data_IF_781348496389
#
_entry.id   IF_781348496389
#
_cell.length_a   1.000
_cell.length_b   1.000
_cell.length_c   1.000
_cell.angle_alpha   90.00
_cell.angle_beta   90.00
_cell.angle_gamma   90.00
#
_symmetry.space_group_name_H-M   'P 1'
#
loop_
_entity.id
_entity.type
_entity.pdbx_description
1 polymer ?
#
# COMPACT_ATOMS: atom_id res chain seq x y z
N UNK A 1 8.93 -24.15 7.64
CA UNK A 1 8.72 -25.02 8.84
C UNK A 1 7.16 -24.93 9.02
N UNK A 2 6.30 -23.70 9.76
CA UNK A 2 5.41 -23.28 10.48
C UNK A 2 4.27 -23.54 8.90
N UNK A 3 4.27 -22.90 8.01
CA UNK A 3 3.31 -23.11 6.46
C UNK A 3 3.45 -24.78 6.56
N UNK A 4 3.61 -25.85 6.68
CA UNK A 4 4.27 -27.36 6.51
C UNK A 4 3.50 -27.95 7.24
N UNK A 5 4.09 -27.57 8.76
CA UNK A 5 2.94 -28.34 10.03
C UNK A 5 1.70 -27.68 9.67
N UNK A 6 1.32 -26.69 9.27
CA UNK A 6 -0.83 -26.55 9.50
C UNK A 6 -1.37 -27.40 7.77
N UNK A 7 -0.17 -28.32 7.04
CA UNK A 7 -0.67 -28.82 5.70
C UNK A 7 -0.71 -27.67 4.50
N UNK A 8 -0.49 -26.39 4.74
CA UNK A 8 -0.49 -25.32 3.66
C UNK A 8 0.92 -25.17 2.72
N UNK A 9 0.07 -25.81 1.61
CA UNK A 9 1.27 -25.93 0.26
C UNK A 9 2.09 -24.46 -0.06
N UNK A 10 3.80 -24.76 0.01
CA UNK A 10 4.22 -23.88 0.13
C UNK A 10 4.73 -23.66 -1.50
N UNK A 11 4.79 -22.67 -2.14
CA UNK A 11 5.26 -22.73 -3.72
C UNK A 11 6.64 -21.22 -3.28
N UNK A 12 7.71 -21.61 -3.51
CA UNK A 12 8.64 -20.86 -3.79
C UNK A 12 9.16 -20.17 -4.95
N UNK A 13 8.52 -19.01 -5.26
CA UNK A 13 8.64 -17.69 -6.59
C UNK A 13 9.63 -16.86 -6.52
N UNK A 14 9.88 -16.97 -7.56
CA UNK A 14 11.58 -15.74 -7.69
C UNK A 14 10.60 -14.64 -7.33
N UNK A 15 11.50 -13.57 -6.27
CA UNK A 15 10.99 -12.42 -6.22
C UNK A 15 11.55 -11.18 -6.86
N UNK A 16 12.42 -11.51 -7.61
CA UNK A 16 12.97 -10.98 -8.73
C UNK A 16 11.86 -9.80 -9.72
N UNK A 17 12.44 -8.16 -10.02
CA UNK A 17 11.76 -7.47 -10.84
C UNK A 17 10.34 -7.38 -10.53
N UNK A 18 9.78 -8.25 -8.91
CA UNK A 18 8.34 -7.99 -8.74
C UNK A 18 8.16 -6.54 -8.46
N UNK A 19 8.88 -5.13 -8.15
CA UNK A 19 8.24 -3.83 -7.61
C UNK A 19 8.37 -3.26 -8.41
N UNK A 20 9.12 -3.80 -10.19
CA UNK A 20 8.71 -2.69 -10.95
C UNK A 20 8.19 -2.76 -12.21
N UNK A 21 6.64 -3.91 -11.72
CA UNK A 21 5.88 -4.11 -12.98
C UNK A 21 4.56 -3.73 -12.45
N UNK A 22 3.54 -3.59 -13.82
CA UNK A 22 2.36 -3.11 -13.16
C UNK A 22 1.55 -4.51 -12.98
N UNK A 23 0.73 -4.60 -11.46
CA UNK A 23 0.26 -5.71 -11.44
C UNK A 23 -1.31 -5.91 -12.36
N UNK A 24 -1.25 -4.93 -12.76
CA UNK A 24 -2.56 -5.06 -13.68
C UNK A 24 -2.40 -4.77 -15.34
N UNK A 25 -1.51 -4.00 -15.98
CA UNK A 25 -1.30 -3.79 -16.96
C UNK A 25 0.23 -4.98 -17.38
N UNK A 26 0.78 -4.45 -16.74
CA UNK A 26 2.46 -5.45 -16.88
C UNK A 26 3.45 -4.36 -17.05
N UNK A 27 2.93 -3.24 -17.51
CA UNK A 27 4.00 -1.80 -17.94
C UNK A 27 5.18 -1.84 -16.87
N UNK A 28 5.93 -1.05 -17.35
CA UNK A 28 7.00 -0.77 -16.28
C UNK A 28 6.58 0.67 -15.26
N UNK A 29 6.84 0.54 -13.75
CA UNK A 29 6.25 1.64 -12.77
C UNK A 29 7.39 2.09 -12.99
N UNK A 30 7.15 4.26 -12.95
CA UNK A 30 7.61 4.87 -12.63
C UNK A 30 7.98 6.11 -11.25
N UNK A 31 9.01 5.95 -10.52
CA UNK A 31 8.45 6.41 -9.22
C UNK A 31 8.01 7.55 -9.25
N UNK A 32 7.19 7.82 -8.09
CA UNK A 32 6.45 9.38 -8.07
C UNK A 32 6.33 9.53 -6.75
N UNK A 33 7.73 9.84 -6.07
CA UNK A 33 8.31 10.47 -4.79
C UNK A 33 9.09 9.08 -4.32
N UNK A 34 9.30 9.13 -2.98
CA UNK A 34 10.37 8.02 -2.26
C UNK A 34 9.63 6.55 -2.06
N UNK A 35 8.57 6.41 -2.12
CA UNK A 35 7.76 4.84 -1.91
C UNK A 35 6.83 4.02 -2.83
N UNK A 36 6.33 5.31 -3.46
CA UNK A 36 4.99 5.35 -4.05
C UNK A 36 5.53 5.06 -5.63
N UNK A 37 4.80 4.05 -6.43
CA UNK A 37 5.23 4.11 -7.76
C UNK A 37 3.91 4.10 -8.83
N UNK A 38 4.08 4.81 -9.60
CA UNK A 38 3.31 4.89 -10.99
C UNK A 38 3.28 4.70 -11.97
N UNK A 39 1.95 3.49 -12.43
CA UNK A 39 1.99 3.28 -13.85
C UNK A 39 1.26 4.46 -14.63
N UNK A 40 2.45 4.60 -15.85
CA UNK A 40 1.62 5.96 -17.10
C UNK A 40 0.39 5.13 -17.81
N UNK A 41 0.54 4.23 -17.87
CA UNK A 41 -0.09 3.25 -19.28
C UNK A 41 -1.73 3.29 -18.39
N UNK A 42 -1.90 2.96 -17.36
CA UNK A 42 -3.11 2.32 -16.85
C UNK A 42 -3.67 3.22 -15.48
N UNK A 43 -2.27 4.38 -15.03
CA UNK A 43 -2.83 5.33 -13.99
C UNK A 43 -2.33 4.90 -12.35
N UNK A 44 -2.21 3.05 -12.77
CA UNK A 44 -2.58 2.72 -11.28
C UNK A 44 -1.28 3.16 -10.30
N UNK A 45 -1.18 3.69 -8.80
CA UNK A 45 -0.50 4.39 -7.69
C UNK A 45 -0.58 3.27 -6.84
N UNK A 46 0.93 2.86 -6.30
CA UNK A 46 1.06 2.12 -4.97
C UNK A 46 2.41 2.31 -4.59
N UNK A 47 2.03 1.95 -2.69
CA UNK A 47 3.61 1.28 -2.35
C UNK A 47 4.41 0.53 -3.13
N UNK A 48 5.81 0.48 -3.34
CA UNK A 48 6.43 -0.76 -3.78
C UNK A 48 6.58 -2.19 -3.48
N UNK A 49 5.90 -1.93 -1.52
CA UNK A 49 5.49 -3.09 -0.92
C UNK A 49 4.18 -4.03 -1.57
N UNK A 50 3.56 -3.16 -1.97
CA UNK A 50 2.21 -3.91 -2.13
C UNK A 50 2.23 -3.95 -3.70
N UNK A 51 2.96 -3.52 -4.51
CA UNK A 51 2.94 -4.14 -5.79
C UNK A 51 3.94 -5.28 -5.67
N UNK A 52 5.01 -5.47 -5.53
CA UNK A 52 5.56 -6.59 -4.88
C UNK A 52 4.70 -7.65 -4.31
N UNK A 53 4.32 -7.59 -3.03
CA UNK A 53 3.43 -8.86 -2.69
C UNK A 53 2.45 -9.52 -3.78
N UNK A 54 1.77 -8.37 -4.40
CA UNK A 54 0.76 -8.62 -5.89
C UNK A 54 1.44 -9.00 -6.89
N UNK A 55 2.52 -8.91 -7.42
CA UNK A 55 3.11 -9.57 -8.79
C UNK A 55 3.47 -11.01 -7.97
N UNK A 56 4.14 -11.13 -6.52
CA UNK A 56 4.32 -12.70 -6.29
C UNK A 56 3.35 -13.15 -5.87
N UNK A 57 2.14 -13.27 -5.70
CA UNK A 57 0.48 -13.72 -5.37
C UNK A 57 0.25 -14.03 -6.97
N UNK A 58 0.15 -13.29 -7.90
CA UNK A 58 0.00 -13.55 -9.37
C UNK A 58 0.90 -14.39 -9.96
N UNK A 59 1.68 -14.65 -9.58
CA UNK A 59 2.90 -15.57 -10.33
C UNK A 59 2.68 -16.91 -9.70
N UNK A 60 1.97 -16.52 -8.12
CA UNK A 60 2.37 -18.18 -7.34
C UNK A 60 0.78 -18.80 -8.34
N UNK A 61 -0.29 -17.78 -8.82
CA UNK A 61 -1.84 -18.38 -9.11
C UNK A 61 -1.21 -18.82 -10.32
N UNK A 62 -0.31 -18.34 -11.31
CA UNK A 62 -0.51 -19.21 -12.39
C UNK A 62 0.83 -20.32 -12.33
N UNK A 63 1.65 -20.99 -11.96
CA UNK A 63 2.30 -21.58 -11.12
C UNK A 63 1.22 -22.97 -10.58
N UNK A 64 -0.22 -22.21 -9.78
CA UNK A 64 -0.71 -23.19 -9.49
C UNK A 64 -2.21 -23.75 -10.36
N UNK A 65 -2.15 -23.28 -11.87
CA UNK A 65 -2.82 -23.73 -12.78
C UNK A 65 -4.60 -22.49 -12.92
N UNK A 66 -4.67 -22.12 -11.49
CA UNK A 66 -6.07 -21.62 -11.09
C UNK A 66 -6.08 -20.79 -11.61
N UNK A 67 -7.18 -20.69 -12.73
CA UNK A 67 -7.49 -19.20 -13.41
C UNK A 67 -7.97 -18.27 -11.90
N UNK A 68 -7.38 -17.05 -12.26
CA UNK A 68 -7.05 -16.32 -12.03
C UNK A 68 -8.67 -15.95 -10.68
N UNK A 69 -8.51 -15.86 -9.83
CA UNK A 69 -9.77 -14.69 -9.53
C UNK A 69 -10.03 -13.95 -9.04
N UNK A 70 -10.68 -12.51 -9.57
CA UNK A 70 -10.88 -11.37 -9.20
C UNK A 70 -10.41 -11.18 -7.92
N UNK A 71 -9.23 -10.32 -7.59
CA UNK A 71 -8.95 -9.94 -6.30
C UNK A 71 -10.46 -9.15 -5.66
N UNK A 72 -10.84 -9.58 -4.63
CA UNK A 72 -11.76 -8.91 -3.53
C UNK A 72 -10.50 -7.93 -3.32
N UNK A 73 -11.21 -6.39 -3.22
CA UNK A 73 -10.87 -5.01 -3.05
C UNK A 73 -10.57 -5.31 -1.74
N UNK A 74 -9.05 -5.15 -1.25
CA UNK A 74 -8.41 -5.35 0.22
C UNK A 74 -9.61 -4.21 0.46
N UNK A 75 -10.03 -4.43 1.65
CA UNK A 75 -10.88 -2.93 2.22
C UNK A 75 -9.49 -2.28 3.48
N UNK A 76 -9.59 -1.03 2.43
CA UNK A 76 -8.61 -0.50 3.65
C UNK A 76 -9.07 -0.56 5.32
N UNK A 77 -8.48 -0.93 6.20
CA UNK A 77 -8.38 -1.66 7.13
C UNK A 77 -8.52 -0.03 7.63
N UNK A 78 -9.57 0.24 8.84
CA UNK A 78 -9.94 1.12 9.60
C UNK A 78 -8.28 2.02 10.76
N UNK A 79 -7.12 1.88 9.95
CA UNK A 79 -6.77 1.82 11.16
C UNK A 79 -6.41 3.40 11.41
N UNK A 80 -6.74 3.85 11.89
CA UNK A 80 -6.59 5.66 12.35
C UNK A 80 -5.27 6.07 12.53
N UNK A 81 -4.71 6.64 11.21
CA UNK A 81 -3.61 7.47 11.70
C UNK A 81 -4.04 8.88 11.66
N UNK A 82 -4.06 9.31 12.97
CA UNK A 82 -4.71 10.82 13.26
C UNK A 82 -3.39 11.93 12.39
N UNK A 83 -3.87 12.03 11.26
CA UNK A 83 -2.82 12.87 10.60
C UNK A 83 -3.78 14.43 11.22
N UNK A 84 -3.14 15.38 12.33
CA UNK A 84 -3.00 16.74 12.72
C UNK A 84 -3.02 17.45 11.70
N UNK A 85 -3.88 17.69 10.77
CA UNK A 85 -4.03 18.72 9.86
C UNK A 85 -4.10 19.90 10.75
N UNK A 86 -3.30 20.68 11.27
CA UNK A 86 -3.07 21.89 12.05
C UNK A 86 -2.78 22.87 10.43
N UNK A 87 -4.66 23.46 10.43
CA UNK A 87 -4.97 24.23 9.26
C UNK A 87 -4.39 25.52 9.49
N UNK A 88 -3.59 26.54 8.37
CA UNK A 88 -3.57 27.77 9.06
C UNK A 88 -5.01 28.65 8.64
N UNK A 89 -5.12 29.30 9.91
CA UNK A 89 -6.35 29.95 9.75
C UNK A 89 -6.02 31.50 9.83
N UNK A 90 -6.15 32.30 8.59
CA UNK A 90 -6.13 33.76 8.40
C UNK A 90 -7.32 34.57 9.07
N UNK A 91 -7.44 34.45 10.55
CA UNK A 91 -8.31 36.13 10.40
C UNK A 91 -7.76 36.13 12.08
N UNK A 92 -7.07 37.23 12.02
CA UNK A 92 -6.50 38.26 13.60
C UNK A 92 -7.56 38.97 13.90
N UNK A 93 -7.89 38.17 14.73
CA UNK A 93 -8.73 39.36 16.21
C UNK A 93 -7.85 38.63 17.55
N UNK A 94 -7.09 39.88 18.27
CA UNK A 94 -6.46 39.48 19.65
C UNK A 94 -8.20 39.23 20.55
N UNK A 95 -7.72 38.13 21.50
CA UNK A 95 -8.36 38.20 22.62
C UNK A 95 -7.76 38.04 23.97
N UNK A 96 -6.85 38.91 24.29
CA UNK A 96 -5.96 38.56 25.66
C UNK A 96 -6.83 38.55 26.09
N UNK A 97 -7.10 37.07 27.21
CA UNK A 97 -7.67 36.94 28.50
C UNK A 97 -6.61 36.30 29.98
N UNK A 98 -5.68 36.68 30.34
CA UNK A 98 -5.16 36.45 31.68
C UNK A 98 -5.18 34.72 32.28
N UNK A 99 -4.15 34.11 32.43
CA UNK A 99 -3.37 34.16 33.26
C UNK A 99 -3.84 33.36 34.54
N UNK A 100 -3.37 32.03 34.92
CA UNK A 100 -2.82 31.62 36.48
C UNK A 100 -3.74 30.76 37.09
N UNK A 101 -2.88 30.13 37.52
CA UNK A 101 -3.53 29.29 38.39
C UNK A 101 -4.64 28.01 38.61
N UNK A 102 -4.54 26.95 39.13
CA UNK A 102 -3.81 26.28 40.47
C UNK A 102 -4.00 24.74 40.19
N UNK A 103 -3.05 23.67 40.24
CA UNK A 103 -2.85 22.68 40.79
C UNK A 103 -3.33 21.40 39.67
#
# INVERSE_FOLDING_TARGET
YKAKLKGIRVIYVDPAQTSSLCPICGERLSPNGHRIMKCKNCGFSADRDIIGSWNIRLTALKMWGSRTPESQSMKPGEGRLSVTSVTANQNGWKIWILRLLYF
#
